data_IF_692034474294
#
_entry.id   IF_692034474294
#
_cell.length_a   1.000
_cell.length_b   1.000
_cell.length_c   1.000
_cell.angle_alpha   90.00
_cell.angle_beta   90.00
_cell.angle_gamma   90.00
#
_symmetry.space_group_name_H-M   'P 1'
#
loop_
_entity.id
_entity.type
_entity.pdbx_description
1 polymer ?
#
# COMPACT_ATOMS: atom_id res chain seq x y z
N UNK A 1 -11.35 -5.57 2.05
CA UNK A 1 -10.04 -5.62 1.39
C UNK A 1 -9.80 -4.19 1.66
N UNK A 2 -9.32 -3.31 1.36
CA UNK A 2 -9.10 -1.82 2.16
C UNK A 2 -8.72 -1.68 3.56
N UNK A 3 -9.35 -2.45 4.25
CA UNK A 3 -9.26 -2.36 5.66
C UNK A 3 -8.39 -2.90 5.94
N UNK A 4 -7.83 -4.15 5.40
CA UNK A 4 -6.76 -4.86 6.03
C UNK A 4 -5.32 -4.19 5.33
N UNK A 5 -5.62 -3.47 4.12
CA UNK A 5 -4.16 -3.10 3.46
C UNK A 5 -4.09 -1.87 4.30
N UNK A 6 -4.85 -0.59 5.27
CA UNK A 6 -4.53 0.25 6.00
C UNK A 6 -3.94 -0.34 7.21
N UNK A 7 -4.47 -1.56 7.72
CA UNK A 7 -3.76 -2.52 8.88
C UNK A 7 -2.57 -3.08 8.26
N UNK A 8 -2.31 -3.31 7.92
CA UNK A 8 -1.19 -3.68 6.91
C UNK A 8 0.25 -2.61 6.43
N UNK A 9 -0.24 -1.55 6.01
CA UNK A 9 0.21 0.08 5.66
C UNK A 9 0.97 0.25 7.74
N UNK A 10 -0.03 0.36 8.41
CA UNK A 10 -0.18 0.65 9.85
C UNK A 10 1.17 -0.15 10.38
N UNK A 11 1.16 -1.31 10.20
CA UNK A 11 1.82 -2.07 11.05
C UNK A 11 3.49 -2.29 9.70
N UNK A 12 3.65 -2.14 8.95
CA UNK A 12 5.14 -1.81 8.26
C UNK A 12 5.22 -0.47 8.78
N UNK A 13 4.49 0.59 8.85
CA UNK A 13 4.83 1.94 9.20
C UNK A 13 5.89 1.74 10.94
N UNK A 14 4.89 1.05 11.46
CA UNK A 14 5.62 0.30 13.16
C UNK A 14 6.89 -0.12 13.07
N UNK A 15 7.51 -0.68 12.23
CA UNK A 15 8.70 -1.80 11.54
C UNK A 15 9.72 -0.59 11.72
N UNK A 16 9.43 0.59 11.54
CA UNK A 16 10.63 1.46 11.03
C UNK A 16 11.21 1.92 9.45
N UNK A 17 10.11 1.34 8.87
CA UNK A 17 10.52 1.34 6.99
C UNK A 17 9.74 2.80 6.82
N UNK A 18 9.94 3.11 5.19
CA UNK A 18 9.68 4.26 5.15
C UNK A 18 8.45 4.41 5.19
N UNK A 19 7.80 5.30 5.64
CA UNK A 19 6.66 5.72 6.32
C UNK A 19 5.38 5.79 5.17
N UNK A 20 4.41 5.09 4.80
CA UNK A 20 3.46 5.77 4.15
C UNK A 20 1.82 6.27 5.27
N UNK A 21 2.19 7.73 4.90
CA UNK A 21 0.46 8.35 5.55
C UNK A 21 -0.60 8.02 4.70
N UNK A 22 -1.22 7.55 5.23
CA UNK A 22 -2.91 7.71 4.48
C UNK A 22 -3.78 8.91 5.19
N UNK A 23 -4.11 9.62 4.03
CA UNK A 23 -4.84 10.68 4.43
C UNK A 23 -6.61 10.48 4.39
N UNK A 24 -6.63 9.56 3.34
CA UNK A 24 -8.07 9.41 2.80
C UNK A 24 -8.50 8.04 2.15
N UNK A 25 -9.24 7.16 2.28
CA UNK A 25 -9.17 5.97 1.68
C UNK A 25 -11.08 5.82 1.97
N UNK A 26 -11.34 5.42 0.62
CA UNK A 26 -13.11 4.33 0.85
C UNK A 26 -13.35 3.91 -0.91
N UNK A 27 -14.10 3.01 -0.26
CA UNK A 27 -14.03 1.93 -1.16
C UNK A 27 -15.80 2.48 -2.53
N UNK A 28 -15.90 1.97 -3.72
CA UNK A 28 -16.82 2.27 -4.39
C UNK A 28 -17.50 0.93 -5.18
N UNK A 29 -18.02 0.04 -4.76
CA UNK A 29 -18.28 -1.02 -4.95
C UNK A 29 -17.31 -2.13 -4.57
N UNK A 30 -16.48 -2.87 -5.94
CA UNK A 30 -15.38 -3.50 -5.94
C UNK A 30 -14.11 -2.90 -5.95
N UNK A 31 -14.26 -1.26 -6.09
CA UNK A 31 -12.80 -0.36 -6.34
C UNK A 31 -12.56 -0.10 -5.42
N UNK A 32 -11.10 -0.03 -4.86
CA UNK A 32 -10.47 0.59 -3.46
C UNK A 32 -9.78 1.81 -4.16
N UNK A 33 -10.32 2.94 -3.12
CA UNK A 33 -9.23 4.27 -3.34
C UNK A 33 -8.74 4.49 -2.16
N UNK A 34 -7.12 5.23 -2.63
CA UNK A 34 -6.29 5.24 -1.24
C UNK A 34 -5.35 6.66 -1.82
N UNK A 35 -5.35 7.47 -1.11
CA UNK A 35 -4.65 8.52 -0.98
C UNK A 35 -3.88 9.31 0.15
N UNK A 36 -2.62 8.86 -0.39
CA UNK A 36 -1.80 8.78 0.95
C UNK A 36 -0.14 9.79 0.62
N UNK A 37 0.85 9.80 1.24
CA UNK A 37 2.19 10.43 1.20
C UNK A 37 3.35 9.84 1.60
N UNK A 38 4.33 9.43 0.55
CA UNK A 38 5.67 8.69 1.45
C UNK A 38 6.86 9.53 1.64
N UNK A 39 6.97 10.16 3.07
CA UNK A 39 7.64 11.02 3.45
C UNK A 39 9.18 10.55 2.99
N UNK A 40 10.20 10.95 2.68
CA UNK A 40 10.42 12.56 2.65
C UNK A 40 9.86 13.56 1.25
N UNK A 41 9.17 12.87 0.31
CA UNK A 41 8.13 13.46 -1.35
C UNK A 41 7.09 14.09 -0.19
N UNK A 42 6.93 15.07 -0.82
CA UNK A 42 5.56 16.01 -0.53
C UNK A 42 4.46 15.56 -1.59
N UNK A 43 4.99 14.47 -2.61
CA UNK A 43 4.23 14.44 -3.89
C UNK A 43 2.92 13.32 -2.60
N UNK A 44 1.51 14.27 -3.00
CA UNK A 44 0.29 13.22 -3.09
C UNK A 44 0.14 12.19 -3.74
N UNK A 45 -0.18 10.92 -3.43
CA UNK A 45 -0.17 9.99 -4.56
C UNK A 45 -1.79 9.64 -4.58
N UNK A 46 -2.24 8.78 -5.17
CA UNK A 46 -3.43 8.31 -5.28
C UNK A 46 -3.60 6.81 -5.84
N UNK A 47 -3.77 5.74 -5.13
CA UNK A 47 -4.03 4.65 -5.69
C UNK A 47 -5.72 4.16 -5.72
N UNK A 48 -5.85 3.91 -7.58
CA UNK A 48 -7.06 3.04 -7.40
C UNK A 48 -7.17 1.49 -8.27
N UNK A 49 -7.72 0.77 -7.36
CA UNK A 49 -8.09 -0.65 -7.71
C UNK A 49 -9.18 -1.00 -7.69
N UNK A 50 -9.41 -2.34 -8.84
CA UNK A 50 -10.37 -3.15 -8.91
C UNK A 50 -9.89 -4.75 -7.56
N UNK A 51 -10.61 -4.92 -6.68
CA UNK A 51 -10.28 -5.86 -6.21
C UNK A 51 -10.92 -7.28 -6.28
N UNK A 52 -11.27 -7.43 -7.33
CA UNK A 52 -12.09 -8.76 -7.54
C UNK A 52 -10.97 -9.84 -8.41
N UNK A 53 -9.89 -9.19 -8.72
CA UNK A 53 -9.00 -9.77 -9.62
C UNK A 53 -7.46 -9.72 -9.07
N UNK A 54 -6.65 -10.82 -9.02
CA UNK A 54 -5.51 -10.33 -8.96
C UNK A 54 -4.45 -9.43 -9.85
N UNK A 55 -3.52 -9.12 -9.46
CA UNK A 55 -2.67 -8.11 -10.35
C UNK A 55 -1.72 -8.65 -10.80
N UNK A 56 -1.61 -9.76 -10.09
CA UNK A 56 -0.21 -10.67 -10.83
C UNK A 56 -0.90 -11.77 -11.89
N UNK A 57 -2.27 -12.36 -11.44
CA UNK A 57 -3.24 -13.05 -12.50
C UNK A 57 -4.06 -13.35 -12.58
N UNK A 58 -4.85 -12.65 -13.71
CA UNK A 58 -6.60 -12.54 -13.76
C UNK A 58 -7.21 -13.59 -13.23
N UNK A 59 -7.07 -13.94 -12.07
CA UNK A 59 -7.98 -14.73 -10.93
C UNK A 59 -8.40 -14.36 -10.20
N UNK A 60 -9.82 -14.67 -9.31
CA UNK A 60 -9.74 -14.32 -7.83
C UNK A 60 -8.13 -14.00 -7.04
N UNK A 61 -8.31 -13.25 -5.84
CA UNK A 61 -7.22 -13.58 -4.93
C UNK A 61 -7.72 -15.06 -3.99
N UNK A 62 -6.36 -16.23 -3.69
CA UNK A 62 -6.64 -17.34 -2.92
C UNK A 62 -7.57 -17.01 -1.66
N UNK A 63 -6.75 -15.71 -0.71
CA UNK A 63 -7.44 -15.15 0.21
C UNK A 63 -7.21 -14.12 0.12
N UNK A 64 -7.43 -13.14 1.28
CA UNK A 64 -7.66 -11.60 1.46
C UNK A 64 -6.23 -11.17 2.35
N UNK A 65 -5.38 -11.96 3.10
CA UNK A 65 -3.83 -11.54 3.21
C UNK A 65 -3.19 -11.80 1.89
N UNK A 66 -3.01 -12.68 1.27
CA UNK A 66 -2.02 -12.77 0.02
C UNK A 66 -2.70 -11.30 -0.73
N UNK A 67 -3.79 -11.06 -1.28
CA UNK A 67 -4.38 -10.04 -1.88
C UNK A 67 -3.49 -8.86 -1.82
N UNK A 68 -3.80 -8.70 0.34
CA UNK A 68 -3.34 -7.27 1.11
C UNK A 68 -1.65 -7.80 0.62
N UNK A 69 -1.26 -8.27 0.62
CA UNK A 69 0.34 -8.43 1.07
C UNK A 69 1.21 -8.02 -0.74
N UNK A 70 0.31 -8.37 -1.80
CA UNK A 70 0.66 -7.70 -2.93
C UNK A 70 0.49 -6.36 -3.53
N UNK A 71 -0.59 -6.31 -2.95
CA UNK A 71 -1.34 -4.48 -3.14
C UNK A 71 -0.07 -3.63 -2.54
N UNK A 72 -0.10 -4.00 -1.19
CA UNK A 72 0.86 -3.37 -0.38
C UNK A 72 2.87 -2.95 -1.32
N UNK A 73 3.27 -4.63 -1.55
CA UNK A 73 4.46 -5.08 -2.11
C UNK A 73 4.38 -4.16 -3.75
N UNK A 74 3.50 -4.46 -4.41
CA UNK A 74 3.47 -3.81 -6.30
C UNK A 74 3.34 -2.66 -6.60
N UNK A 75 1.51 -2.06 -5.35
CA UNK A 75 1.39 -0.92 -5.74
C UNK A 75 2.18 0.49 -4.67
N UNK A 76 2.41 -0.41 -3.51
CA UNK A 76 2.84 0.87 -2.52
C UNK A 76 4.20 0.85 -2.32
N UNK A 77 4.81 -0.39 -2.47
CA UNK A 77 6.66 -0.64 -2.36
C UNK A 77 6.97 -1.15 -3.18
N UNK A 78 6.87 -1.31 -4.25
CA UNK A 78 7.24 -1.23 -6.11
C UNK A 78 6.67 -0.60 -6.83
N UNK A 79 5.82 0.25 -6.75
CA UNK A 79 5.02 1.21 -7.45
C UNK A 79 5.49 2.64 -7.49
N UNK A 80 6.35 3.08 -6.24
CA UNK A 80 6.96 3.81 -5.89
C UNK A 80 7.77 4.88 -6.85
N UNK A 81 8.43 6.04 -6.84
CA UNK A 81 9.87 6.56 -6.97
C UNK A 81 10.51 6.94 -5.74
N UNK A 82 10.40 5.72 -4.64
CA UNK A 82 11.17 6.03 -3.43
C UNK A 82 12.48 6.69 -3.23
N UNK A 83 13.26 6.59 -4.51
CA UNK A 83 14.47 6.32 -4.58
C UNK A 83 15.34 8.00 -4.62
N UNK A 84 15.19 8.80 -5.36
CA UNK A 84 15.39 9.43 -5.99
C UNK A 84 15.60 11.45 -5.12
N UNK A 85 13.78 11.90 -5.34
CA UNK A 85 13.84 13.12 -5.78
C UNK A 85 13.01 13.48 -4.29
N UNK A 86 13.55 14.89 -3.73
CA UNK A 86 12.95 15.75 -3.27
C UNK A 86 12.55 16.34 -4.01
N UNK A 87 11.29 15.90 -4.86
CA UNK A 87 10.18 16.93 -5.66
C UNK A 87 9.42 17.66 -4.82
N UNK A 88 9.12 18.73 -5.04
CA UNK A 88 8.70 19.55 -4.77
C UNK A 88 7.02 18.95 -5.13
N UNK A 89 6.29 18.46 -4.38
CA UNK A 89 5.49 17.99 -4.97
C UNK A 89 4.19 19.57 -5.29
N UNK A 90 3.54 19.45 -6.11
CA UNK A 90 2.12 20.28 -6.59
C UNK A 90 1.67 20.38 -4.98
N UNK A 91 1.33 21.07 -4.10
CA UNK A 91 0.55 20.83 -3.07
C UNK A 91 -0.73 20.74 -3.51
N UNK A 92 -1.74 19.99 -2.94
CA UNK A 92 -3.02 19.51 -3.26
C UNK A 92 -3.45 18.59 -4.50
N UNK A 93 -2.50 18.77 -5.20
CA UNK A 93 -2.50 17.86 -6.34
C UNK A 93 -2.18 16.26 -6.22
N UNK A 94 -3.21 15.41 -6.86
CA UNK A 94 -3.16 14.01 -6.94
C UNK A 94 -3.01 13.49 -7.49
N UNK A 95 -1.46 12.49 -7.45
CA UNK A 95 -0.86 11.73 -8.84
C UNK A 95 -1.41 10.42 -8.95
N UNK A 96 -2.74 9.68 -9.90
CA UNK A 96 -3.29 8.47 -9.57
C UNK A 96 -2.51 7.70 -9.98
N UNK A 97 -2.59 6.38 -9.44
CA UNK A 97 -1.70 4.49 -10.25
C UNK A 97 -2.97 3.86 -9.78
N UNK A 98 -2.43 2.73 -10.46
CA UNK A 98 -3.29 1.88 -10.43
C UNK A 98 -4.58 1.10 -11.67
N UNK A 99 -5.12 0.52 -11.39
CA UNK A 99 -5.95 0.62 -12.63
C UNK A 99 -7.17 -0.22 -12.18
N UNK A 100 -8.65 -0.06 -12.62
CA UNK A 100 -8.65 1.45 -14.22
C UNK A 100 -8.75 2.44 -13.18
N UNK A 101 -7.94 3.64 -13.78
CA UNK A 101 -8.18 5.00 -13.99
C UNK A 101 -9.10 5.27 -14.30
N UNK A 102 -10.16 5.87 -13.72
CA UNK A 102 -12.05 6.67 -14.10
C UNK A 102 -11.23 7.92 -14.17
N UNK A 103 -12.30 8.09 -15.21
CA UNK A 103 -11.94 9.80 -15.72
C UNK A 103 -12.50 10.76 -15.00
N UNK A 104 -13.44 10.29 -13.72
CA UNK A 104 -13.46 11.28 -13.04
C UNK A 104 -13.15 11.45 -11.71
N UNK A 105 -11.55 10.43 -11.53
CA UNK A 105 -11.00 10.79 -10.07
C UNK A 105 -10.67 12.60 -9.81
N UNK A 106 -10.90 12.55 -8.55
CA UNK A 106 -10.80 14.00 -8.10
C UNK A 106 -8.72 14.12 -8.30
N UNK A 107 -9.17 15.41 -9.07
CA UNK A 107 -7.91 15.92 -9.07
C UNK A 107 -6.93 16.79 -7.58
N UNK A 108 -7.59 16.76 -6.48
CA UNK A 108 -7.08 17.85 -5.61
C UNK A 108 -7.51 17.01 -4.36
N UNK A 109 -6.99 16.89 -2.98
CA UNK A 109 -7.50 16.82 -1.99
C UNK A 109 -8.50 17.41 -1.87
N UNK A 110 -8.69 18.68 -1.69
CA UNK A 110 -9.85 19.78 -1.73
C UNK A 110 -11.69 18.73 -2.26
N UNK A 111 -10.89 18.24 -3.78
CA UNK A 111 -12.00 17.70 -4.15
C UNK A 111 -12.39 16.42 -3.44
N UNK A 112 -12.37 15.82 -2.48
CA UNK A 112 -12.27 14.66 -1.81
C UNK A 112 -13.09 15.14 -0.60
N UNK A 113 -14.37 14.92 -0.75
CA UNK A 113 -15.06 14.69 1.14
C UNK A 113 -14.47 14.20 2.16
N UNK A 114 -15.04 15.17 3.08
CA UNK A 114 -14.24 14.67 4.30
C UNK A 114 -14.53 13.25 4.98
N UNK A 115 -15.95 13.06 4.40
CA UNK A 115 -16.45 11.42 4.83
C UNK A 115 -14.99 10.61 4.37
N UNK A 116 -14.28 10.62 3.35
CA UNK A 116 -13.31 9.43 3.23
C UNK A 116 -12.06 9.98 4.10
N UNK A 117 -11.88 11.07 5.02
CA UNK A 117 -10.75 11.54 5.82
C UNK A 117 -10.64 9.76 6.41
N UNK A 118 -9.22 9.24 6.29
CA UNK A 118 -8.87 8.45 7.73
C UNK A 118 -7.86 8.95 8.54
N UNK A 119 -8.23 8.49 9.76
CA UNK A 119 -7.36 8.79 11.29
C UNK A 119 -7.11 7.32 10.95
N UNK A 120 -5.59 7.06 11.34
CA UNK A 120 -5.15 6.06 12.22
C UNK A 120 -5.81 5.66 13.58
N UNK A 121 -6.39 4.55 13.39
CA UNK A 121 -6.85 4.54 14.90
C UNK A 121 -6.17 4.38 15.81
N UNK A 122 -6.25 4.93 16.92
CA UNK A 122 -5.25 4.74 18.08
C UNK A 122 -4.38 3.93 18.65
N UNK A 123 -3.45 3.46 18.45
CA UNK A 123 -2.67 1.97 19.10
C UNK A 123 -3.19 1.88 20.31
N UNK A 124 -4.37 0.95 20.78
CA UNK A 124 -4.23 0.24 21.74
C UNK A 124 -2.96 -0.50 21.83
N UNK A 125 -2.22 -0.49 22.89
CA UNK A 125 -0.75 -1.00 22.84
C UNK A 125 -1.42 -2.61 23.38
N UNK A 126 -1.33 -3.20 22.41
CA UNK A 126 -1.53 -5.10 23.14
C UNK A 126 -0.49 -5.55 23.36
N UNK A 127 -0.72 -5.72 25.08
CA UNK A 127 0.17 -6.01 25.89
C UNK A 127 0.47 -7.21 25.58
N UNK A 128 1.65 -7.22 25.38
CA UNK A 128 2.54 -8.45 25.79
C UNK A 128 1.70 -10.42 25.35
N UNK A 129 2.04 -11.04 24.16
CA UNK A 129 1.96 -12.51 23.97
C UNK A 129 2.64 -13.24 22.65
N UNK A 130 3.03 -13.62 22.02
CA UNK A 130 4.38 -14.13 22.81
C UNK A 130 5.74 -14.37 22.17
N UNK A 131 7.05 -14.35 22.02
CA UNK A 131 7.76 -14.34 21.21
C UNK A 131 7.99 -16.12 20.76
N UNK A 132 7.20 -16.65 20.24
CA UNK A 132 7.00 -18.27 19.90
C UNK A 132 7.72 -18.40 18.69
N UNK A 133 8.89 -18.57 18.95
CA UNK A 133 10.07 -19.74 17.97
C UNK A 133 10.67 -19.20 16.67
N UNK A 134 12.23 -19.39 17.26
CA UNK A 134 13.27 -19.38 16.02
C UNK A 134 12.91 -20.72 15.09
N UNK A 135 12.27 -20.18 13.87
CA UNK A 135 13.17 -21.19 13.12
C UNK A 135 13.67 -20.00 11.75
N UNK A 136 15.11 -20.14 12.09
CA UNK A 136 15.97 -19.31 10.62
C UNK A 136 16.09 -21.01 10.15
N UNK A 137 15.15 -20.62 8.58
CA UNK A 137 15.34 -21.35 7.92
C UNK A 137 16.60 -20.78 6.67
N UNK A 138 17.32 -21.84 7.09
CA UNK A 138 18.83 -21.77 5.82
C UNK A 138 18.56 -21.95 4.78
N UNK A 139 18.44 -21.24 3.50
CA UNK A 139 18.16 -21.15 2.43
C UNK A 139 20.06 -21.78 1.71
N UNK A 140 20.18 -22.98 1.92
CA UNK A 140 21.76 -23.23 1.42
C UNK A 140 21.61 -22.68 -0.25
N UNK A 141 23.11 -21.97 -0.92
CA UNK A 141 23.03 -21.76 -2.23
C UNK A 141 23.03 -22.52 -3.02
N UNK A 142 21.74 -22.42 -4.12
CA UNK A 142 21.48 -23.27 -5.23
C UNK A 142 22.85 -22.94 -6.40
N UNK A 143 23.83 -23.97 -6.34
CA UNK A 143 24.70 -24.16 -7.54
C UNK A 143 23.88 -24.36 -8.39
N UNK A 144 24.30 -23.37 -9.27
CA UNK A 144 23.59 -22.96 -10.60
C UNK A 144 25.30 -24.18 -11.66
N UNK A 145 24.98 -25.12 -12.44
CA UNK A 145 25.70 -25.34 -13.13
C UNK A 145 26.30 -24.64 -14.74
N UNK A 146 27.53 -24.34 -14.72
CA UNK A 146 28.10 -23.87 -15.75
C UNK A 146 27.71 -25.00 -17.04
N UNK A 147 27.26 -24.10 -18.39
CA UNK A 147 26.96 -24.08 -19.15
C UNK A 147 27.90 -24.78 -20.08
N UNK A 148 28.11 -25.86 -21.17
CA UNK A 148 28.89 -26.10 -22.36
C UNK A 148 29.47 -25.67 -22.86
#
# INVERSE_FOLDING_TARGET
MLRNLLLRIEDENSRGGKPLLASHAWTNGPMMYLVYTAPPSDITWGLVRDTRESIIDPVPWPDVDEAVRWYYYLDLDEGQPWAFFREPGEPDTIRWCGYPLEDDLPQRLSDIPDAYRYTSPPRTSSTTRDQGQDQRVVNEPRRYADPR
#
